data_IF_368056757105
#
_entry.id   IF_368056757105
#
_cell.length_a   1.000
_cell.length_b   1.000
_cell.length_c   1.000
_cell.angle_alpha   90.00
_cell.angle_beta   90.00
_cell.angle_gamma   90.00
#
_symmetry.space_group_name_H-M   'P 1'
#
loop_
_entity.id
_entity.type
_entity.pdbx_description
1 polymer ?
#
# COMPACT_ATOMS: atom_id res chain seq x y z
N UNK A 1 0.14 11.07 18.03
CA UNK A 1 -0.42 10.31 17.18
C UNK A 1 -0.15 8.75 16.67
N UNK A 2 -1.13 8.16 15.84
CA UNK A 2 -1.55 7.11 15.19
C UNK A 2 -0.82 6.94 13.59
N UNK A 3 0.01 5.96 13.21
CA UNK A 3 -0.01 5.80 11.76
C UNK A 3 -0.61 4.42 11.37
N UNK A 4 -1.30 4.45 10.86
CA UNK A 4 -2.39 2.99 10.35
C UNK A 4 -2.69 2.68 8.90
N UNK A 5 -1.64 1.66 8.66
CA UNK A 5 -1.83 1.12 7.31
C UNK A 5 -2.85 -0.57 7.17
N UNK A 6 -2.90 -0.57 5.93
CA UNK A 6 -3.75 -1.99 5.56
C UNK A 6 -2.78 -3.60 5.78
N UNK A 7 -1.32 -2.82 5.10
CA UNK A 7 -0.57 -3.98 4.38
C UNK A 7 0.80 -4.19 5.40
N UNK A 8 0.74 -5.49 5.74
CA UNK A 8 1.72 -6.01 7.07
C UNK A 8 2.90 -5.74 6.48
N UNK A 9 3.40 -5.34 4.99
CA UNK A 9 5.04 -5.35 5.05
C UNK A 9 4.59 -3.63 4.71
N UNK A 10 3.88 -2.75 4.30
CA UNK A 10 4.07 -1.23 4.87
C UNK A 10 3.80 -1.21 6.69
N UNK A 11 3.53 -1.81 6.82
CA UNK A 11 3.38 -1.70 8.70
C UNK A 11 4.55 -1.54 8.89
N UNK A 12 5.48 -2.76 8.66
CA UNK A 12 6.74 -3.14 9.47
C UNK A 12 7.93 -2.36 8.48
N UNK A 13 7.94 -1.67 7.86
CA UNK A 13 8.36 -0.71 6.83
C UNK A 13 8.12 0.53 8.01
N UNK A 14 6.99 1.13 8.21
CA UNK A 14 6.71 2.32 8.51
C UNK A 14 7.33 1.75 10.43
N UNK A 15 6.81 0.89 10.95
CA UNK A 15 7.70 0.36 11.92
C UNK A 15 8.80 1.06 12.19
N UNK A 16 10.17 0.53 11.53
CA UNK A 16 11.45 0.50 11.07
C UNK A 16 12.03 1.70 10.98
N UNK A 17 11.24 2.40 10.51
CA UNK A 17 11.31 4.01 9.66
C UNK A 17 11.17 4.71 11.09
N UNK A 18 10.29 4.62 11.38
CA UNK A 18 9.87 5.37 12.81
C UNK A 18 10.76 5.06 14.37
N UNK A 19 11.32 4.00 14.55
CA UNK A 19 11.70 4.02 15.00
C UNK A 19 13.35 4.46 15.27
N UNK A 20 13.87 5.42 14.34
CA UNK A 20 15.05 5.97 14.12
C UNK A 20 14.79 7.31 14.43
N UNK A 21 13.50 7.39 14.26
CA UNK A 21 12.89 9.10 14.99
C UNK A 21 13.55 9.30 16.25
N UNK A 22 13.03 10.85 16.73
CA UNK A 22 13.61 11.34 18.08
C UNK A 22 11.98 10.98 19.23
N UNK A 23 12.38 10.62 20.22
CA UNK A 23 11.44 9.90 21.18
C UNK A 23 10.36 11.01 21.44
N UNK A 24 10.24 12.12 21.06
CA UNK A 24 9.04 13.21 20.80
C UNK A 24 8.15 13.32 19.38
N UNK A 25 8.89 12.64 18.44
CA UNK A 25 8.62 12.51 17.17
C UNK A 25 8.02 11.30 16.70
N UNK A 26 8.13 9.95 17.49
CA UNK A 26 7.72 9.07 17.35
C UNK A 26 6.08 8.55 17.91
N UNK A 27 5.28 7.75 16.75
CA UNK A 27 4.10 7.78 16.87
C UNK A 27 3.64 6.98 17.81
N UNK A 28 2.65 7.10 18.88
CA UNK A 28 2.45 6.02 19.89
C UNK A 28 1.69 4.88 19.30
N UNK A 29 1.66 4.69 17.94
CA UNK A 29 1.37 3.68 17.18
C UNK A 29 1.90 3.38 15.95
N UNK A 30 2.32 2.52 15.26
CA UNK A 30 2.15 2.16 13.76
C UNK A 30 2.00 1.21 13.85
N UNK A 31 1.22 1.18 13.08
CA UNK A 31 0.67 -0.80 12.62
C UNK A 31 -0.57 -1.02 11.65
N UNK A 32 -0.89 -2.46 11.73
CA UNK A 32 -2.04 -2.45 10.85
C UNK A 32 -3.37 -2.25 11.45
N UNK A 33 -4.81 -1.87 11.18
CA UNK A 33 -5.79 -1.78 11.51
C UNK A 33 -5.93 -2.46 12.84
N UNK A 34 -6.42 -3.91 12.80
CA UNK A 34 -6.39 -5.15 13.41
C UNK A 34 -5.44 -5.14 14.43
N UNK A 35 -4.32 -5.06 14.21
CA UNK A 35 -3.63 -5.21 14.89
C UNK A 35 -3.89 -4.01 16.17
N UNK A 36 -4.15 -2.60 15.88
CA UNK A 36 -4.45 -1.84 16.71
C UNK A 36 -5.99 -2.06 17.39
N UNK A 37 -6.78 -2.82 17.15
CA UNK A 37 -7.73 -3.52 17.77
C UNK A 37 -7.63 -4.28 18.49
N UNK A 38 -6.77 -5.56 18.31
CA UNK A 38 -6.10 -6.62 19.50
C UNK A 38 -5.41 -6.02 20.38
N UNK A 39 -4.63 -4.49 20.63
CA UNK A 39 -4.10 -3.86 21.64
C UNK A 39 -5.30 -2.70 22.41
N UNK A 40 -6.65 -3.11 21.82
CA UNK A 40 -7.56 -2.31 22.42
C UNK A 40 -8.44 -4.05 23.20
N UNK A 41 -8.09 -5.16 23.03
CA UNK A 41 -8.38 -6.15 23.73
C UNK A 41 -10.02 -6.29 22.46
N UNK A 42 -9.94 -6.29 21.48
CA UNK A 42 -11.00 -6.89 20.70
C UNK A 42 -10.56 -8.05 20.11
N UNK A 43 -11.76 -8.91 19.93
CA UNK A 43 -11.80 -10.73 19.78
C UNK A 43 -10.42 -11.00 18.56
N UNK A 44 -9.78 -11.87 19.04
CA UNK A 44 -8.86 -12.37 17.27
C UNK A 44 -10.05 -12.85 16.74
N UNK A 45 -9.51 -12.99 15.68
CA UNK A 45 -10.47 -13.10 14.07
C UNK A 45 -10.44 -14.49 13.48
N UNK A 46 -10.96 -14.70 12.41
CA UNK A 46 -10.56 -16.10 11.37
C UNK A 46 -8.93 -15.84 10.98
N UNK A 47 -8.45 -16.77 10.26
CA UNK A 47 -7.95 -16.64 9.31
C UNK A 47 -7.74 -15.42 8.34
N UNK A 48 -7.16 -14.49 8.01
CA UNK A 48 -7.39 -13.65 6.91
C UNK A 48 -7.09 -14.31 5.87
N UNK A 49 -6.39 -15.56 5.96
CA UNK A 49 -5.89 -15.95 4.39
C UNK A 49 -7.32 -16.47 3.79
N UNK A 50 -8.10 -16.77 4.84
CA UNK A 50 -9.58 -17.25 4.15
C UNK A 50 -10.46 -16.11 3.73
N UNK A 51 -10.50 -16.25 2.76
CA UNK A 51 -12.28 -15.57 1.97
C UNK A 51 -13.44 -16.10 1.90
N UNK A 52 -13.65 -16.26 2.89
CA UNK A 52 -15.16 -16.01 2.90
C UNK A 52 -16.19 -15.21 3.11
N UNK A 53 -18.01 -15.48 2.94
CA UNK A 53 -19.00 -14.60 3.21
C UNK A 53 -18.44 -14.55 5.43
N UNK A 54 -18.37 -15.07 5.88
CA UNK A 54 -17.84 -14.84 7.49
C UNK A 54 -16.96 -14.28 8.26
N UNK A 55 -16.08 -14.63 7.01
CA UNK A 55 -14.76 -13.80 7.59
C UNK A 55 -14.92 -12.44 6.57
N UNK A 56 -15.13 -12.41 5.56
CA UNK A 56 -15.70 -10.44 5.26
C UNK A 56 -16.47 -9.99 6.18
N UNK A 57 -17.65 -10.94 6.84
CA UNK A 57 -18.44 -9.77 7.72
C UNK A 57 -17.55 -10.16 9.17
N UNK A 58 -16.71 -10.80 9.39
CA UNK A 58 -15.84 -10.46 10.83
C UNK A 58 -15.11 -9.56 10.64
N UNK A 59 -14.03 -9.14 9.47
CA UNK A 59 -13.34 -8.53 9.24
C UNK A 59 -13.58 -6.81 8.71
N UNK A 60 -14.64 -6.83 8.18
CA UNK A 60 -15.05 -5.37 7.31
C UNK A 60 -16.45 -5.22 8.15
N UNK A 61 -17.22 -5.52 9.51
CA UNK A 61 -18.21 -5.13 9.90
C UNK A 61 -17.73 -5.05 11.29
N UNK A 62 -17.96 -6.44 11.90
CA UNK A 62 -18.28 -7.58 13.27
C UNK A 62 -16.78 -6.73 14.29
N UNK A 63 -15.87 -7.04 13.92
CA UNK A 63 -14.51 -6.38 14.65
C UNK A 63 -14.40 -4.56 14.56
N UNK A 64 -14.82 -3.84 13.38
CA UNK A 64 -14.47 -2.60 13.99
C UNK A 64 -15.74 -2.11 14.59
N UNK A 65 -17.19 -2.85 14.62
CA UNK A 65 -18.13 -2.43 15.37
C UNK A 65 -17.61 -2.78 16.96
N UNK A 66 -16.67 -3.71 17.67
CA UNK A 66 -15.87 -3.88 18.60
C UNK A 66 -15.36 -2.57 18.86
N UNK A 67 -14.35 -2.64 17.48
CA UNK A 67 -13.48 -1.70 18.09
C UNK A 67 -14.04 -0.38 18.54
N UNK A 68 -15.11 -0.12 18.27
CA UNK A 68 -15.52 1.58 18.35
C UNK A 68 -15.94 1.67 19.58
N UNK A 69 -16.57 0.12 20.26
CA UNK A 69 -17.04 0.18 21.39
C UNK A 69 -15.96 0.42 22.53
N UNK A 70 -14.66 -0.44 22.31
CA UNK A 70 -13.61 -0.34 22.59
C UNK A 70 -12.86 1.04 22.90
N UNK A 71 -12.45 1.87 21.83
CA UNK A 71 -12.74 2.84 21.75
C UNK A 71 -13.20 4.07 22.34
N UNK A 72 -14.28 4.07 22.10
CA UNK A 72 -15.30 4.92 22.93
C UNK A 72 -15.16 4.51 24.45
N UNK A 73 -14.36 3.74 25.48
CA UNK A 73 -14.04 3.30 26.59
C UNK A 73 -12.61 3.87 27.08
N UNK A 74 -11.74 4.20 25.98
CA UNK A 74 -10.36 4.12 26.04
C UNK A 74 -10.04 5.72 27.11
N UNK A 75 -9.38 5.76 27.87
CA UNK A 75 -8.86 7.13 29.00
C UNK A 75 -8.17 7.73 27.89
N UNK A 76 -8.62 9.16 27.61
CA UNK A 76 -7.98 9.97 27.23
C UNK A 76 -6.05 10.36 27.27
N UNK A 77 -5.63 9.56 27.70
CA UNK A 77 -4.43 9.26 27.72
C UNK A 77 -3.97 8.13 26.42
N UNK A 78 -4.73 7.37 26.43
CA UNK A 78 -4.66 6.19 25.71
C UNK A 78 -5.49 6.58 23.92
N UNK A 79 -5.89 7.82 24.37
CA UNK A 79 -6.32 8.41 22.52
C UNK A 79 -5.52 9.03 22.00
N UNK A 80 -5.61 8.92 20.54
CA UNK A 80 -4.78 10.18 19.80
C UNK A 80 -4.74 11.21 19.49
N UNK A 81 -3.92 12.50 19.50
CA UNK A 81 -4.29 14.20 18.75
C UNK A 81 -4.23 13.74 17.50
N UNK A 82 -4.39 12.71 16.95
CA UNK A 82 -3.93 12.72 15.38
C UNK A 82 -3.79 11.83 15.09
N UNK A 83 -5.00 11.00 13.72
CA UNK A 83 -4.59 9.49 13.02
C UNK A 83 -3.89 9.72 11.50
N UNK A 84 -3.09 9.33 11.12
CA UNK A 84 -3.17 8.91 9.77
C UNK A 84 -3.40 8.06 9.23
N UNK A 85 -3.98 7.11 7.75
CA UNK A 85 -4.17 6.58 7.35
C UNK A 85 -3.64 6.52 5.90
N UNK A 86 -2.65 5.59 5.93
CA UNK A 86 -1.87 5.34 4.90
C UNK A 86 -2.75 4.05 3.84
N UNK A 87 -2.82 3.90 2.54
CA UNK A 87 -3.48 2.99 1.55
C UNK A 87 -4.89 3.13 2.32
N UNK A 88 -5.84 3.76 2.06
CA UNK A 88 -6.67 4.24 2.51
C UNK A 88 -7.90 3.25 1.55
N UNK A 89 -7.45 3.73 0.92
CA UNK A 89 -8.55 3.12 -0.28
C UNK A 89 -8.93 1.12 -0.10
N UNK A 90 -8.03 0.85 0.81
CA UNK A 90 -8.48 -0.72 1.04
C UNK A 90 -9.50 -0.56 2.03
N UNK A 91 -9.59 0.31 2.71
CA UNK A 91 -10.49 0.69 4.16
C UNK A 91 -11.83 1.08 3.58
N UNK A 92 -12.78 -0.43 4.67
CA UNK A 92 -14.31 -0.49 5.02
C UNK A 92 -15.14 0.66 5.45
N UNK A 93 -16.25 1.12 5.24
CA UNK A 93 -17.07 2.05 5.94
C UNK A 93 -16.77 1.93 7.39
N UNK A 94 -16.85 0.76 7.56
CA UNK A 94 -17.01 0.61 9.41
C UNK A 94 -16.02 0.98 10.05
N UNK A 95 -14.73 0.54 9.42
CA UNK A 95 -13.36 1.32 10.04
C UNK A 95 -12.99 2.49 10.39
N UNK A 96 -13.90 3.49 9.65
CA UNK A 96 -14.08 4.78 10.21
C UNK A 96 -14.79 5.44 11.63
N UNK A 97 -15.31 4.35 12.17
CA UNK A 97 -15.88 4.88 13.63
C UNK A 97 -15.16 4.75 14.83
N UNK A 98 -13.80 3.37 14.76
CA UNK A 98 -13.29 3.25 15.64
C UNK A 98 -12.16 4.01 15.47
N UNK A 99 -11.50 4.45 14.58
CA UNK A 99 -10.76 5.91 14.29
C UNK A 99 -11.05 7.03 14.74
N UNK A 100 -12.19 7.85 14.45
CA UNK A 100 -12.76 8.57 14.78
C UNK A 100 -13.05 8.88 16.36
N UNK A 101 -13.41 7.58 17.01
CA UNK A 101 -13.66 7.19 18.54
C UNK A 101 -12.24 7.37 19.16
N UNK A 102 -11.47 7.01 18.35
CA UNK A 102 -10.23 7.03 19.19
C UNK A 102 -9.12 8.25 19.04
N UNK A 103 -10.05 9.39 18.33
CA UNK A 103 -9.36 10.35 18.44
C UNK A 103 -9.76 11.19 20.34
N UNK A 104 -8.92 12.04 20.71
CA UNK A 104 -8.76 12.96 21.63
C UNK A 104 -10.25 14.07 21.51
N UNK A 105 -10.04 14.47 20.81
CA UNK A 105 -11.18 15.64 20.53
C UNK A 105 -11.52 14.83 18.75
N UNK A 106 -12.77 14.91 18.31
CA UNK A 106 -13.47 14.52 17.42
C UNK A 106 -13.43 16.14 16.03
N UNK A 107 -13.40 16.93 16.56
CA UNK A 107 -13.37 18.50 16.25
C UNK A 107 -11.91 19.11 15.96
N UNK A 108 -11.14 19.12 16.87
CA UNK A 108 -9.50 19.14 16.93
C UNK A 108 -8.85 18.47 16.61
N UNK A 109 -8.73 17.18 16.79
CA UNK A 109 -8.08 15.81 16.27
C UNK A 109 -8.26 15.78 14.76
N UNK A 110 -6.42 15.52 14.37
CA UNK A 110 -6.68 15.44 12.69
C UNK A 110 -6.91 13.98 12.08
N UNK A 111 -7.85 13.34 11.33
CA UNK A 111 -7.67 12.57 10.52
C UNK A 111 -6.58 13.12 9.38
N UNK A 112 -5.64 12.43 8.55
CA UNK A 112 -5.41 12.32 7.18
C UNK A 112 -5.05 11.28 6.72
N UNK A 113 -5.63 11.41 5.61
CA UNK A 113 -6.39 10.26 4.99
C UNK A 113 -5.22 10.18 3.58
N UNK A 114 -4.48 9.36 2.95
CA UNK A 114 -3.66 9.14 2.21
C UNK A 114 -4.40 7.98 1.47
N UNK A 115 -4.53 7.74 -0.26
CA UNK A 115 -5.35 7.31 -1.29
C UNK A 115 -4.86 7.30 -2.01
N UNK A 116 -4.18 6.34 -3.19
CA UNK A 116 -4.35 6.28 -4.87
C UNK A 116 -5.91 5.55 -5.37
N UNK A 117 -6.46 6.81 -6.17
CA UNK A 117 -7.53 6.14 -6.55
C UNK A 117 -7.06 5.38 -7.98
N UNK A 118 -6.07 5.58 -8.58
CA UNK A 118 -5.74 4.66 -10.04
C UNK A 118 -4.85 3.15 -9.31
N UNK A 119 -4.83 2.47 -7.95
CA UNK A 119 -5.25 1.57 -7.58
C UNK A 119 -6.12 1.06 -6.25
N UNK A 120 -7.35 1.43 -6.84
CA UNK A 120 -8.69 0.50 -6.69
C UNK A 120 -8.74 -1.17 -7.12
N UNK A 121 -8.54 -1.70 -6.22
CA UNK A 121 -8.27 -2.94 -7.18
C UNK A 121 -9.68 -3.71 -6.65
N UNK A 122 -10.02 -2.95 -5.34
CA UNK A 122 -11.57 -3.45 -4.82
C UNK A 122 -12.18 -2.68 -4.74
N UNK A 123 -14.09 -2.54 -4.89
CA UNK A 123 -14.66 -2.09 -4.96
C UNK A 123 -15.13 -1.48 -3.21
N UNK A 124 -14.37 -0.87 -2.38
CA UNK A 124 -14.52 -0.15 -1.62
C UNK A 124 -15.07 0.55 -1.77
N UNK A 125 -16.11 1.08 -1.03
CA UNK A 125 -16.38 2.46 -0.77
C UNK A 125 -16.59 3.41 0.60
N UNK A 126 -15.11 2.67 0.96
CA UNK A 126 -14.80 3.80 2.45
C UNK A 126 -14.93 5.05 2.61
N UNK A 127 -15.70 5.54 2.52
CA UNK A 127 -15.35 7.59 2.59
C UNK A 127 -15.69 7.25 4.47
N UNK A 128 -14.98 8.34 4.51
CA UNK A 128 -14.80 8.78 6.34
C UNK A 128 -15.95 9.75 6.34
N UNK A 129 -16.54 9.45 7.31
CA UNK A 129 -18.01 10.31 7.62
C UNK A 129 -17.71 11.86 7.85
N UNK A 130 -16.31 12.04 7.47
CA UNK A 130 -16.03 13.51 7.70
C UNK A 130 -15.70 14.59 6.27
N UNK A 131 -15.52 15.88 6.21
CA UNK A 131 -15.15 16.70 5.41
C UNK A 131 -13.73 16.66 5.39
N UNK A 132 -13.47 15.96 4.48
CA UNK A 132 -11.74 16.10 4.31
C UNK A 132 -11.58 17.46 3.04
N UNK A 133 -10.36 17.78 3.12
CA UNK A 133 -9.96 18.83 2.15
C UNK A 133 -9.09 17.57 1.34
N UNK A 134 -9.43 17.77 0.25
CA UNK A 134 -8.75 17.11 -0.90
C UNK A 134 -7.87 18.16 -1.26
N UNK A 135 -6.05 16.88 -1.41
CA UNK A 135 -5.37 17.41 -1.61
C UNK A 135 -4.54 16.49 -2.59
N UNK A 136 -4.65 17.03 -4.16
CA UNK A 136 -4.03 15.87 -4.99
C UNK A 136 -2.52 16.10 -5.38
N UNK A 137 -1.95 14.97 -5.05
CA UNK A 137 -0.72 14.86 -5.28
C UNK A 137 -0.52 14.78 -6.76
N UNK A 138 0.13 15.43 -7.59
CA UNK A 138 0.03 15.19 -8.63
C UNK A 138 1.35 14.44 -9.68
N UNK A 139 2.41 14.89 -8.62
CA UNK A 139 3.76 14.71 -8.84
C UNK A 139 4.49 13.30 -8.35
N UNK A 140 4.91 12.92 -10.08
CA UNK A 140 5.61 11.46 -9.83
C UNK A 140 6.99 11.78 -9.82
N UNK A 141 7.52 11.05 -8.44
CA UNK A 141 9.29 11.45 -7.87
C UNK A 141 9.93 9.91 -8.12
N UNK A 142 8.98 8.84 -8.33
CA UNK A 142 9.82 7.86 -7.68
C UNK A 142 10.02 6.96 -9.16
N UNK A 143 9.17 6.72 -10.28
CA UNK A 143 9.61 6.24 -11.63
C UNK A 143 10.33 7.24 -12.62
N UNK A 144 11.31 6.76 -13.28
CA UNK A 144 11.93 6.91 -14.30
C UNK A 144 10.49 7.81 -15.74
N UNK A 145 11.02 8.90 -16.68
CA UNK A 145 9.78 9.45 -17.50
C UNK A 145 9.41 8.19 -18.40
N UNK A 146 10.39 7.64 -18.86
CA UNK A 146 10.52 6.44 -19.85
C UNK A 146 9.46 5.18 -19.23
N UNK A 147 9.30 5.04 -17.67
CA UNK A 147 8.49 4.15 -17.02
C UNK A 147 6.96 4.57 -16.91
N UNK A 148 7.40 5.85 -16.56
CA UNK A 148 5.88 6.74 -16.35
C UNK A 148 5.16 7.18 -17.83
N UNK A 149 5.11 7.03 -18.44
CA UNK A 149 5.38 7.72 -20.22
C UNK A 149 4.57 6.15 -20.47
N UNK A 150 5.00 4.90 -20.59
CA UNK A 150 4.74 3.94 -21.10
C UNK A 150 3.53 3.69 -20.20
N UNK A 151 3.01 3.68 -19.34
CA UNK A 151 1.91 3.17 -18.45
C UNK A 151 1.05 4.75 -18.36
N UNK A 152 1.37 5.90 -18.68
CA UNK A 152 0.26 6.90 -18.66
C UNK A 152 -0.98 6.60 -19.69
N UNK A 153 -1.07 5.79 -20.83
CA UNK A 153 -1.93 5.42 -21.35
C UNK A 153 -3.04 4.58 -20.39
N UNK A 154 -2.24 3.79 -19.36
CA UNK A 154 -3.32 2.74 -18.53
C UNK A 154 -3.90 3.32 -16.98
N UNK A 155 -3.49 4.93 -16.93
CA UNK A 155 -3.49 5.32 -15.87
C UNK A 155 -4.44 6.59 -15.70
N UNK A 156 -6.23 6.93 -15.32
CA UNK A 156 -7.01 7.87 -15.60
C UNK A 156 -6.70 8.84 -14.93
N UNK A 157 -5.50 9.30 -14.31
CA UNK A 157 -5.05 10.39 -13.93
C UNK A 157 -3.96 11.29 -14.57
N UNK A 158 -3.65 12.29 -14.70
CA UNK A 158 -2.44 13.26 -15.59
C UNK A 158 -1.63 13.20 -14.42
N UNK A 159 -0.56 12.51 -14.42
CA UNK A 159 0.85 12.93 -13.20
C UNK A 159 2.06 13.90 -13.99
N UNK A 160 2.29 14.88 -13.63
CA UNK A 160 3.74 15.40 -13.53
C UNK A 160 4.68 14.49 -13.31
N UNK A 161 5.55 13.86 -14.30
CA UNK A 161 6.69 13.39 -14.30
C UNK A 161 7.99 13.92 -14.11
N UNK A 162 8.20 14.18 -12.57
CA UNK A 162 9.21 14.64 -12.24
C UNK A 162 10.68 13.88 -11.80
N UNK A 163 10.34 12.65 -11.66
CA UNK A 163 11.33 11.48 -12.20
C UNK A 163 12.55 11.77 -12.77
N UNK A 164 13.94 10.88 -12.65
CA UNK A 164 14.88 11.23 -13.24
C UNK A 164 14.80 10.22 -15.07
N UNK A 165 16.01 10.71 -15.71
CA UNK A 165 15.81 9.82 -17.04
C UNK A 165 16.14 8.28 -16.56
N UNK A 166 16.24 7.15 -17.02
CA UNK A 166 16.17 6.24 -17.04
C UNK A 166 15.89 5.34 -18.24
N UNK A 167 16.61 3.82 -18.22
CA UNK A 167 16.09 2.96 -19.48
C UNK A 167 14.72 2.98 -20.04
N UNK A 168 14.67 2.80 -21.69
CA UNK A 168 13.34 2.73 -21.94
C UNK A 168 12.90 1.27 -21.13
N UNK A 169 11.79 0.92 -21.34
CA UNK A 169 10.21 -0.12 -21.18
C UNK A 169 11.09 -1.23 -22.03
N UNK A 170 11.35 -2.00 -21.93
CA UNK A 170 11.56 -3.12 -22.62
C UNK A 170 10.08 -4.19 -22.39
N UNK A 171 9.82 -4.28 -23.40
CA UNK A 171 8.47 -5.90 -23.92
C UNK A 171 8.95 -6.81 -24.42
N UNK A 172 9.88 -7.68 -23.41
CA UNK A 172 9.97 -9.38 -24.07
C UNK A 172 8.81 -10.47 -24.46
N UNK A 173 8.40 -10.21 -25.84
CA UNK A 173 7.55 -11.32 -26.18
C UNK A 173 7.74 -13.12 -25.98
N UNK A 174 7.04 -13.59 -25.31
CA UNK A 174 7.11 -14.71 -25.04
C UNK A 174 6.09 -15.36 -25.07
N UNK A 175 5.53 -16.65 -25.18
CA UNK A 175 4.59 -18.02 -24.34
C UNK A 175 4.64 -18.40 -23.08
N UNK A 176 2.69 -17.80 -23.11
CA UNK A 176 2.86 -18.02 -21.58
C UNK A 176 3.42 -19.07 -20.49
N UNK A 177 3.97 -20.38 -21.06
CA UNK A 177 3.76 -21.44 -20.47
C UNK A 177 5.72 -21.18 -20.34
N UNK A 178 5.94 -20.52 -21.46
CA UNK A 178 7.85 -19.76 -21.48
C UNK A 178 8.08 -18.97 -20.81
N UNK A 179 6.84 -17.96 -20.11
CA UNK A 179 7.47 -16.67 -19.59
C UNK A 179 8.28 -16.49 -18.38
N UNK A 180 8.01 -17.75 -17.26
CA UNK A 180 9.03 -17.82 -15.86
C UNK A 180 10.20 -17.82 -16.50
N UNK A 181 11.05 -18.92 -17.87
CA UNK A 181 12.26 -19.09 -17.90
C UNK A 181 12.70 -17.76 -19.10
N UNK A 182 11.87 -17.16 -19.86
CA UNK A 182 12.24 -15.52 -20.15
C UNK A 182 12.11 -14.79 -19.10
N UNK A 183 11.33 -14.51 -18.14
CA UNK A 183 11.73 -13.96 -17.09
C UNK A 183 13.33 -14.27 -16.35
N UNK A 184 13.08 -15.53 -15.78
CA UNK A 184 14.50 -15.41 -15.20
C UNK A 184 15.83 -15.63 -16.03
N UNK A 185 15.72 -15.47 -17.31
CA UNK A 185 16.95 -14.92 -18.21
C UNK A 185 16.93 -13.49 -18.12
N UNK A 186 15.68 -12.51 -18.38
CA UNK A 186 15.75 -11.68 -18.18
C UNK A 186 16.84 -11.27 -16.71
N UNK A 187 16.31 -11.81 -15.62
CA UNK A 187 17.17 -11.17 -14.30
C UNK A 187 18.48 -11.82 -14.38
N UNK A 188 18.91 -12.56 -15.00
CA UNK A 188 20.27 -12.80 -15.50
C UNK A 188 20.92 -12.18 -16.06
N UNK A 189 20.65 -12.06 -17.04
CA UNK A 189 20.90 -10.49 -17.98
C UNK A 189 21.00 -9.42 -17.04
N UNK A 190 20.30 -9.08 -15.87
CA UNK A 190 20.50 -7.59 -15.49
C UNK A 190 21.23 -7.59 -14.26
N UNK A 191 21.36 -8.94 -13.67
CA UNK A 191 22.64 -9.63 -12.48
C UNK A 191 23.79 -9.08 -13.52
N UNK A 192 24.11 -9.39 -14.80
CA UNK A 192 25.27 -9.49 -15.08
C UNK A 192 25.92 -8.14 -15.61
N UNK A 193 25.11 -7.32 -15.89
CA UNK A 193 24.93 -5.95 -16.06
C UNK A 193 24.92 -5.07 -14.67
N UNK A 194 24.93 -6.10 -13.98
CA UNK A 194 25.62 -5.75 -12.59
C UNK A 194 24.80 -4.75 -11.53
N UNK A 195 23.43 -5.04 -11.48
CA UNK A 195 22.56 -5.10 -10.95
C UNK A 195 22.22 -6.04 -9.55
N UNK A 196 21.76 -5.44 -8.18
CA UNK A 196 22.41 -6.67 -7.31
C UNK A 196 20.41 -7.21 -6.73
N UNK A 197 20.68 -8.34 -6.56
CA UNK A 197 19.25 -9.40 -6.21
C UNK A 197 18.34 -7.97 -5.61
N UNK A 198 19.01 -7.42 -4.55
CA UNK A 198 17.82 -6.27 -4.05
C UNK A 198 17.35 -5.28 -4.66
N UNK A 199 18.15 -4.52 -6.40
CA UNK A 199 17.46 -3.46 -7.07
C UNK A 199 16.74 -4.53 -7.86
N UNK A 200 16.22 -5.77 -7.70
CA UNK A 200 15.77 -6.70 -8.85
C UNK A 200 14.34 -6.86 -8.09
N UNK A 201 13.06 -6.93 -8.80
CA UNK A 201 11.59 -7.41 -8.30
C UNK A 201 11.30 -8.39 -8.99
N UNK A 202 10.61 -9.28 -8.91
CA UNK A 202 9.96 -9.89 -10.06
C UNK A 202 7.80 -9.65 -9.58
N UNK A 203 7.10 -9.67 -10.38
CA UNK A 203 6.18 -9.62 -9.78
C UNK A 203 5.16 -10.57 -11.39
N UNK A 204 4.30 -11.35 -11.12
CA UNK A 204 3.44 -12.01 -11.66
C UNK A 204 1.72 -11.70 -11.35
N UNK A 205 1.38 -12.16 -11.95
CA UNK A 205 -0.30 -12.26 -11.40
C UNK A 205 -0.89 -13.35 -11.41
N UNK A 206 -1.27 -14.22 -10.55
CA UNK A 206 -2.26 -15.27 -11.01
C UNK A 206 -3.28 -14.71 -10.69
N UNK A 207 -4.10 -14.91 -12.10
CA UNK A 207 -5.53 -15.17 -12.22
C UNK A 207 -6.48 -16.35 -11.22
N UNK A 208 -6.54 -16.00 -10.07
CA UNK A 208 -7.52 -16.48 -9.53
C UNK A 208 -8.96 -17.22 -10.10
N UNK A 209 -9.00 -17.95 -11.03
CA UNK A 209 -9.84 -18.99 -11.24
C UNK A 209 -11.16 -19.38 -10.33
N UNK A 210 -12.74 -18.61 -10.60
CA UNK A 210 -13.51 -18.80 -10.07
C UNK A 210 -13.42 -20.68 -9.99
N UNK A 211 -13.78 -21.15 -8.60
CA UNK A 211 -14.29 -22.25 -8.25
C UNK A 211 -14.11 -23.15 -9.44
N UNK A 212 -13.97 -24.52 -9.00
CA UNK A 212 -14.26 -26.03 -9.52
C UNK A 212 -12.81 -26.29 -11.33
N UNK A 213 -12.20 -26.68 -10.47
CA UNK A 213 -11.03 -27.43 -11.43
C UNK A 213 -10.93 -26.68 -13.23
N UNK A 214 -10.05 -26.14 -13.27
CA UNK A 214 -8.97 -26.45 -14.59
C UNK A 214 -7.48 -25.38 -14.26
N UNK A 215 -7.10 -25.73 -15.54
CA UNK A 215 -5.48 -25.39 -15.60
C UNK A 215 -4.77 -23.64 -15.15
N UNK A 216 -4.30 -23.49 -15.05
CA UNK A 216 -4.23 -21.84 -14.65
C UNK A 216 -3.45 -21.06 -15.88
N UNK A 217 -3.91 -19.87 -16.48
CA UNK A 217 -3.08 -19.04 -17.42
C UNK A 217 -3.00 -17.91 -16.84
N UNK A 218 -1.63 -17.19 -17.45
CA UNK A 218 -0.89 -16.65 -16.63
C UNK A 218 -0.68 -15.03 -17.54
N UNK A 219 -0.17 -13.79 -17.09
CA UNK A 219 -0.28 -13.14 -17.68
C UNK A 219 0.49 -11.37 -17.27
N UNK A 220 2.00 -10.97 -17.05
CA UNK A 220 2.50 -10.24 -15.94
C UNK A 220 2.93 -9.36 -16.65
N UNK A 221 3.27 -8.05 -16.02
CA UNK A 221 4.43 -6.36 -16.45
C UNK A 221 4.77 -6.27 -15.73
N UNK A 222 6.29 -5.72 -15.53
CA UNK A 222 7.39 -5.55 -14.69
C UNK A 222 7.46 -4.38 -14.99
N UNK A 223 8.16 -3.67 -13.67
CA UNK A 223 8.70 -2.26 -14.00
C UNK A 223 10.13 -2.65 -13.00
N UNK A 224 10.89 -1.85 -13.70
CA UNK A 224 11.94 -1.89 -12.89
C UNK A 224 12.74 -0.32 -12.00
N UNK A 225 13.57 -0.36 -11.18
CA UNK A 225 13.70 1.25 -10.57
C UNK A 225 14.88 1.08 -11.01
N UNK A 226 15.62 2.41 -11.34
CA UNK A 226 16.82 2.97 -11.65
C UNK A 226 18.25 2.87 -10.99
N UNK A 227 19.06 2.52 -11.46
CA UNK A 227 20.28 2.34 -10.70
C UNK A 227 20.78 3.51 -10.04
N UNK A 228 21.91 3.38 -9.18
CA UNK A 228 22.69 4.91 -8.91
C UNK A 228 23.84 5.18 -9.58
N UNK A 229 23.52 6.44 -10.64
CA UNK A 229 24.95 7.26 -10.87
C UNK A 229 25.85 6.93 -11.26
N UNK A 230 26.19 7.51 -12.74
CA UNK A 230 26.97 8.39 -13.84
C UNK A 230 26.99 9.69 -13.80
N UNK A 231 28.50 9.78 -13.57
CA UNK A 231 28.76 11.49 -13.11
C UNK A 231 29.06 12.07 -14.58
N UNK A 232 28.30 12.98 -15.55
CA UNK A 232 28.77 13.83 -16.58
C UNK A 232 30.12 14.04 -16.26
N UNK A 233 30.78 13.61 -17.67
CA UNK A 233 32.12 14.30 -17.98
C UNK A 233 31.74 15.06 -19.31
N UNK A 234 31.35 16.38 -18.86
CA UNK A 234 31.56 17.51 -20.18
C UNK A 234 33.22 17.49 -20.98
N UNK A 235 33.17 17.83 -21.82
CA UNK A 235 34.34 17.87 -22.76
C UNK A 235 33.90 18.76 -24.20
N UNK A 236 34.68 19.95 -24.48
CA UNK A 236 34.58 20.05 -25.73
C UNK A 236 33.56 21.29 -26.17
#
# INVERSE_FOLDING_TARGET
MALICYSHGLASYLERLTATWSYKERPAYVGEFHALGQRWGAPEGPDESIRNTDTVQFWEHDLPRHMAELASELPLRDRFDAVVVDEAQDFADDWWGPLLAALRDEEAGGIYVFSDEGQRVFDRQGVPPIQLVPLVLDHNLRNTRQIADSFTPLVGQRMRLLGGEGPEVLFVPCAAEDALTVADDQIDSLMDEGWRPEDLAFAQSLLRAHEQGCSQTYRGCVGCRPPPGSRHRRSG
#
